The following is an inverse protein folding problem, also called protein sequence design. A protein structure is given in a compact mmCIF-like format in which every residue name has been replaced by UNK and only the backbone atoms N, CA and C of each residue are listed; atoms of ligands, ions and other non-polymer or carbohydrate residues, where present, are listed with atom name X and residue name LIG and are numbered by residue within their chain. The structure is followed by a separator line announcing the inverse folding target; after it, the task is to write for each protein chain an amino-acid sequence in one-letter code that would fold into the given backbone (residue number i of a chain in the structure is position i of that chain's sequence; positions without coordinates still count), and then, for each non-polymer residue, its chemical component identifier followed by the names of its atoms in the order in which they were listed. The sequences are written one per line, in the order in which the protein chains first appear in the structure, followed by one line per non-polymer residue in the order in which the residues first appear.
data_IF_153826015461
#
_entry.id   IF_153826015461
#
_cell.length_a   1.000
_cell.length_b   1.000
_cell.length_c   1.000
_cell.angle_alpha   90.00
_cell.angle_beta   90.00
_cell.angle_gamma   90.00
#
_symmetry.space_group_name_H-M   'P 1'
#
loop_
_entity.id
_entity.type
_entity.pdbx_description
1 polymer ?
#
# COMPACT_ATOMS: atom_id res chain seq x y z
N UNK A 1 20.50 -11.10 -61.01
CA UNK A 1 19.52 -10.24 -60.66
C UNK A 1 19.42 -8.94 -61.17
N UNK A 2 18.03 -8.79 -61.15
CA UNK A 2 17.50 -7.46 -62.18
C UNK A 2 18.41 -6.41 -61.76
N UNK A 3 18.53 -4.98 -61.51
CA UNK A 3 18.66 -3.44 -61.26
C UNK A 3 17.22 -3.41 -60.10
N UNK A 4 15.93 -3.15 -60.99
CA UNK A 4 14.77 -3.02 -59.74
C UNK A 4 15.03 -3.54 -58.37
N UNK A 5 15.31 -5.63 -58.65
CA UNK A 5 15.44 -6.42 -57.47
C UNK A 5 16.80 -5.50 -56.20
N UNK A 6 17.89 -5.19 -57.16
CA UNK A 6 19.03 -4.59 -56.49
C UNK A 6 18.21 -3.04 -55.57
N UNK A 7 17.68 -2.13 -56.18
CA UNK A 7 16.93 -1.12 -55.30
C UNK A 7 15.85 -1.47 -54.02
N UNK A 8 15.25 -2.45 -54.50
CA UNK A 8 14.43 -2.78 -53.40
C UNK A 8 15.02 -3.30 -51.99
N UNK A 9 16.26 -4.44 -53.04
CA UNK A 9 16.99 -5.20 -51.16
C UNK A 9 17.87 -3.43 -50.61
N UNK A 10 18.09 -2.59 -50.86
CA UNK A 10 18.55 -1.63 -50.74
C UNK A 10 18.20 -0.72 -49.87
N UNK A 11 16.44 -0.07 -49.89
CA UNK A 11 15.92 0.82 -49.50
C UNK A 11 15.62 -0.60 -48.59
N UNK A 12 14.96 -1.46 -48.50
CA UNK A 12 15.01 -2.79 -47.40
C UNK A 12 15.77 -2.96 -46.40
N UNK A 13 17.23 -2.75 -46.67
CA UNK A 13 17.94 -2.42 -45.63
C UNK A 13 17.87 -1.32 -44.78
N UNK A 14 18.04 -0.10 -46.13
CA UNK A 14 17.99 1.05 -45.37
C UNK A 14 16.75 1.18 -43.75
N UNK A 15 15.67 0.71 -44.61
CA UNK A 15 14.48 0.75 -43.63
C UNK A 15 14.75 -0.20 -42.31
N UNK A 16 15.24 -1.35 -42.90
CA UNK A 16 15.77 -2.31 -41.63
C UNK A 16 17.20 -1.33 -40.55
N UNK A 17 17.22 -0.63 -40.97
CA UNK A 17 18.66 -0.04 -40.41
C UNK A 17 18.18 1.14 -39.33
N UNK A 18 17.26 1.62 -40.00
CA UNK A 18 16.42 2.43 -39.28
C UNK A 18 15.58 1.96 -38.34
N UNK A 19 14.57 0.43 -38.65
CA UNK A 19 13.85 -0.07 -37.86
C UNK A 19 14.77 -0.65 -36.22
N UNK A 20 16.28 -0.65 -36.44
CA UNK A 20 17.22 -1.22 -36.38
C UNK A 20 17.10 -0.10 -34.51
N UNK A 21 17.37 0.92 -35.46
CA UNK A 21 17.78 2.50 -34.66
C UNK A 21 16.47 2.66 -33.70
N UNK A 22 15.15 2.36 -34.24
CA UNK A 22 13.93 2.39 -33.38
C UNK A 22 14.02 1.80 -32.24
N UNK A 23 14.31 0.03 -32.41
CA UNK A 23 14.25 -1.10 -31.29
C UNK A 23 15.05 -1.19 -30.59
N UNK A 24 16.43 -0.42 -30.82
CA UNK A 24 17.70 -0.48 -30.05
C UNK A 24 16.97 0.71 -28.87
N UNK A 25 16.52 1.83 -29.46
CA UNK A 25 16.33 3.44 -28.42
C UNK A 25 15.16 2.68 -27.55
N UNK A 26 14.38 1.76 -27.73
CA UNK A 26 13.04 1.67 -27.37
C UNK A 26 13.62 0.28 -26.29
N UNK A 27 14.50 -0.48 -26.20
CA UNK A 27 15.01 -1.30 -26.04
C UNK A 27 16.23 -0.74 -24.44
N UNK A 28 16.71 0.20 -25.21
CA UNK A 28 17.74 0.87 -23.96
C UNK A 28 16.71 1.79 -22.92
N UNK A 29 15.46 2.07 -23.17
CA UNK A 29 14.62 2.87 -22.41
C UNK A 29 14.03 1.97 -21.41
N UNK A 30 13.52 0.82 -22.14
CA UNK A 30 12.87 -0.12 -21.12
C UNK A 30 14.07 -0.94 -20.07
N UNK A 31 15.07 -0.97 -20.31
CA UNK A 31 15.90 -2.36 -19.47
C UNK A 31 16.55 -1.13 -18.70
N UNK A 32 16.41 -0.27 -18.45
CA UNK A 32 17.51 0.48 -17.67
C UNK A 32 18.68 0.33 -16.67
N UNK A 33 19.72 0.08 -18.04
CA UNK A 33 20.57 -0.61 -17.32
C UNK A 33 21.13 -0.74 -15.50
N UNK A 34 21.08 0.55 -15.13
CA UNK A 34 21.62 1.48 -13.85
C UNK A 34 20.88 0.26 -12.57
N UNK A 35 19.63 0.01 -12.76
CA UNK A 35 18.88 -0.43 -12.08
C UNK A 35 18.60 -2.17 -11.79
N UNK A 36 19.23 -2.89 -12.82
CA UNK A 36 18.70 -4.06 -13.34
C UNK A 36 20.08 -4.91 -12.77
N UNK A 37 19.96 -6.29 -12.22
CA UNK A 37 21.15 -7.11 -12.30
C UNK A 37 22.07 -7.29 -13.44
N UNK A 38 23.24 -6.83 -13.29
CA UNK A 38 24.11 -7.71 -14.35
C UNK A 38 23.79 -8.85 -15.21
N UNK A 39 23.71 -10.04 -14.74
CA UNK A 39 23.04 -11.04 -15.62
C UNK A 39 22.22 -11.25 -16.60
N UNK A 40 21.10 -10.30 -15.61
CA UNK A 40 19.54 -9.70 -16.57
C UNK A 40 19.87 -8.88 -17.99
N UNK A 41 20.90 -7.86 -17.61
CA UNK A 41 20.93 -7.09 -18.75
C UNK A 41 22.03 -7.54 -20.04
N UNK A 42 23.10 -8.28 -19.27
CA UNK A 42 24.02 -9.80 -20.24
C UNK A 42 22.75 -10.66 -21.45
N UNK A 43 22.02 -11.66 -20.80
CA UNK A 43 20.80 -12.16 -20.96
C UNK A 43 19.77 -11.33 -22.38
N UNK A 44 19.58 -10.27 -22.00
CA UNK A 44 18.56 -9.52 -22.71
C UNK A 44 19.58 -9.30 -23.83
N UNK A 45 20.83 -8.44 -23.40
CA UNK A 45 21.41 -8.13 -24.55
C UNK A 45 21.70 -9.38 -25.55
N UNK A 46 22.12 -10.30 -24.90
CA UNK A 46 22.36 -11.70 -26.34
C UNK A 46 20.81 -11.91 -26.84
N UNK A 47 19.68 -11.78 -26.52
CA UNK A 47 18.40 -11.68 -26.95
C UNK A 47 18.25 -10.66 -27.71
N UNK A 48 18.25 -9.90 -27.45
CA UNK A 48 18.10 -8.78 -28.53
C UNK A 48 19.44 -8.74 -29.85
N UNK A 49 20.46 -8.81 -29.34
CA UNK A 49 21.14 -9.08 -30.54
C UNK A 49 20.61 -10.33 -32.04
N UNK A 50 20.05 -11.25 -31.09
CA UNK A 50 19.83 -12.85 -32.10
C UNK A 50 18.56 -12.18 -32.46
N UNK A 51 17.35 -12.15 -32.42
CA UNK A 51 16.20 -11.33 -32.64
C UNK A 51 16.59 -10.46 -33.77
N UNK A 52 17.56 -9.80 -33.63
CA UNK A 52 18.03 -8.67 -34.35
C UNK A 52 18.68 -9.51 -35.92
N UNK A 53 19.49 -10.03 -35.63
CA UNK A 53 20.23 -10.58 -36.42
C UNK A 53 19.64 -11.62 -37.18
N UNK A 54 18.24 -12.17 -36.88
CA UNK A 54 17.38 -13.03 -37.60
C UNK A 54 16.69 -11.79 -38.09
N UNK A 55 16.20 -11.11 -37.94
CA UNK A 55 15.00 -10.75 -38.43
C UNK A 55 15.93 -9.42 -40.12
N UNK A 56 17.36 -8.93 -39.71
CA UNK A 56 17.58 -8.82 -40.85
C UNK A 56 17.97 -9.78 -42.08
N UNK A 57 18.62 -10.65 -41.09
CA UNK A 57 18.77 -11.80 -42.32
C UNK A 57 17.35 -12.20 -42.81
N UNK A 58 16.43 -12.48 -42.22
CA UNK A 58 15.16 -12.68 -42.97
C UNK A 58 14.44 -12.13 -43.95
N UNK A 59 14.80 -10.46 -43.63
CA UNK A 59 14.47 -9.61 -44.57
C UNK A 59 15.28 -9.67 -45.48
N UNK A 60 16.43 -9.75 -45.43
CA UNK A 60 17.59 -10.33 -46.73
C UNK A 60 16.77 -11.36 -47.56
N UNK A 61 16.64 -12.19 -46.94
CA UNK A 61 15.98 -13.72 -47.40
C UNK A 61 15.13 -13.58 -48.19
N UNK A 62 14.26 -12.48 -47.81
CA UNK A 62 12.79 -12.57 -48.84
C UNK A 62 13.39 -11.73 -49.59
N UNK A 63 14.43 -11.05 -49.59
CA UNK A 63 14.05 -9.49 -50.36
C UNK A 63 15.11 -10.37 -51.37
N UNK A 64 16.49 -10.66 -50.99
CA UNK A 64 17.47 -10.71 -52.09
C UNK A 64 18.03 -13.02 -52.24
N UNK A 65 16.89 -13.17 -51.49
CA UNK A 65 16.77 -14.90 -51.43
C UNK A 65 18.44 -15.27 -50.26
N UNK A 66 19.03 -14.24 -49.56
CA UNK A 66 19.90 -14.46 -48.38
C UNK A 66 21.23 -13.93 -48.99
N UNK A 67 20.93 -13.25 -50.54
CA UNK A 67 22.69 -13.09 -50.62
C UNK A 67 23.09 -12.18 -49.93
N UNK A 68 24.08 -11.87 -49.26
CA UNK A 68 24.96 -11.29 -48.69
C UNK A 68 25.95 -10.13 -49.12
N UNK A 69 25.63 -9.35 -49.49
CA UNK A 69 26.93 -8.29 -50.21
C UNK A 69 27.01 -7.33 -49.30
N UNK A 70 28.35 -6.69 -49.76
CA UNK A 70 28.73 -5.71 -48.38
C UNK A 70 28.31 -4.34 -48.89
N UNK A 71 28.05 -4.13 -49.96
CA UNK A 71 26.63 -2.67 -50.13
C UNK A 71 25.70 -2.72 -49.14
N UNK A 72 25.24 -3.95 -48.59
CA UNK A 72 24.04 -4.06 -48.30
C UNK A 72 23.94 -3.47 -46.45
N UNK A 73 24.99 -4.04 -45.95
CA UNK A 73 25.85 -3.58 -44.64
C UNK A 73 25.77 -2.23 -45.12
N UNK A 74 26.60 -1.16 -45.75
CA UNK A 74 26.59 -0.08 -45.90
C UNK A 74 24.71 0.88 -45.74
N UNK A 75 23.68 -0.14 -46.66
CA UNK A 75 22.45 0.47 -46.90
C UNK A 75 21.89 0.24 -45.42
N UNK A 76 22.34 -0.65 -44.50
CA UNK A 76 22.07 -0.97 -42.87
C UNK A 76 22.45 0.25 -42.11
N UNK A 77 23.83 0.37 -41.92
CA UNK A 77 24.37 2.11 -41.33
C UNK A 77 24.17 2.91 -41.90
N UNK A 78 23.57 3.37 -42.93
CA UNK A 78 23.33 4.68 -43.77
C UNK A 78 21.76 4.54 -43.20
N UNK A 79 20.93 3.42 -43.31
CA UNK A 79 19.31 3.55 -42.80
C UNK A 79 19.48 3.55 -40.89
N UNK A 80 20.49 3.32 -40.28
CA UNK A 80 20.76 3.24 -38.96
C UNK A 80 20.98 4.83 -38.57
N UNK A 81 22.01 5.93 -39.39
CA UNK A 81 22.61 7.21 -38.94
C UNK A 81 20.90 8.13 -39.68
N UNK A 82 20.50 7.40 -41.04
CA UNK A 82 19.21 8.50 -40.61
C UNK A 82 18.70 8.40 -40.04
N UNK A 83 18.11 7.31 -39.21
CA UNK A 83 17.33 7.21 -37.87
C UNK A 83 17.62 7.97 -37.32
N UNK A 84 19.02 7.76 -36.36
CA UNK A 84 19.47 8.39 -35.47
C UNK A 84 19.56 10.11 -35.10
N UNK A 85 19.96 10.48 -37.01
CA UNK A 85 19.87 11.89 -36.98
C UNK A 85 18.36 12.56 -37.44
N UNK A 86 17.25 12.48 -37.93
CA UNK A 86 16.36 12.78 -38.14
C UNK A 86 15.18 11.84 -37.41
N UNK A 87 15.10 10.92 -37.05
CA UNK A 87 13.96 10.15 -36.54
C UNK A 87 14.10 9.99 -34.91
N UNK A 88 14.69 9.91 -34.46
CA UNK A 88 14.95 9.67 -32.93
C UNK A 88 14.65 10.60 -32.32
N UNK A 89 14.48 11.75 -32.09
CA UNK A 89 13.72 13.12 -31.34
C UNK A 89 12.56 12.78 -31.71
N UNK A 90 11.67 12.43 -32.17
CA UNK A 90 10.13 12.62 -33.12
C UNK A 90 10.18 11.23 -32.18
N UNK A 91 10.43 9.86 -32.49
CA UNK A 91 10.41 8.50 -32.11
C UNK A 91 10.44 8.59 -30.51
N UNK A 92 11.43 9.32 -29.64
CA UNK A 92 11.51 9.29 -28.50
C UNK A 92 10.48 10.08 -27.61
N UNK A 93 10.06 11.21 -28.61
CA UNK A 93 8.77 12.12 -27.82
C UNK A 93 7.59 11.16 -27.67
N UNK A 94 7.40 10.43 -29.11
CA UNK A 94 6.07 9.63 -29.29
C UNK A 94 6.50 8.50 -27.95
N UNK A 95 7.31 7.84 -28.35
CA UNK A 95 6.98 6.92 -27.05
C UNK A 95 7.09 7.16 -25.77
N UNK A 96 7.44 8.43 -25.51
CA UNK A 96 7.45 9.04 -24.21
C UNK A 96 5.94 9.52 -23.72
N UNK A 97 5.14 10.19 -25.07
CA UNK A 97 3.82 10.42 -24.96
C UNK A 97 2.98 9.13 -24.72
N UNK A 98 2.88 8.19 -25.21
CA UNK A 98 2.85 6.99 -25.20
C UNK A 98 2.75 6.28 -24.12
N UNK A 99 4.03 6.28 -23.24
CA UNK A 99 4.44 5.49 -21.92
C UNK A 99 3.27 6.79 -20.55
N UNK A 100 3.36 8.38 -21.01
CA UNK A 100 2.50 8.60 -19.86
C UNK A 100 1.11 8.52 -20.24
N UNK A 101 0.63 8.25 -21.90
CA UNK A 101 -0.48 7.64 -21.27
C UNK A 101 -1.16 6.60 -21.19
N UNK A 102 -0.56 5.38 -21.19
CA UNK A 102 -0.13 4.36 -20.96
C UNK A 102 -1.19 4.46 -19.07
N UNK A 103 0.12 5.26 -18.70
CA UNK A 103 0.44 5.55 -16.80
C UNK A 103 -0.98 6.46 -16.63
N UNK A 104 -1.53 6.97 -17.39
CA UNK A 104 -2.73 8.18 -17.56
C UNK A 104 -3.81 7.12 -17.13
N UNK A 105 -4.03 5.84 -18.12
CA UNK A 105 -5.28 5.51 -18.15
C UNK A 105 -4.87 4.10 -16.92
N UNK A 106 -3.95 3.66 -16.70
CA UNK A 106 -3.75 2.55 -15.87
C UNK A 106 -4.44 3.67 -14.32
N UNK A 107 -3.74 4.69 -14.22
CA UNK A 107 -4.27 5.72 -13.27
C UNK A 107 -5.92 6.02 -12.84
N UNK A 108 -5.92 6.29 -14.07
CA UNK A 108 -7.44 6.24 -13.86
C UNK A 108 -8.75 5.01 -13.70
N UNK A 109 -7.99 4.02 -14.35
CA UNK A 109 -8.58 2.94 -13.97
C UNK A 109 -8.28 2.43 -12.44
N UNK A 110 -6.95 2.83 -12.12
CA UNK A 110 -7.33 2.97 -10.38
C UNK A 110 -7.92 3.37 -9.79
N UNK A 111 -8.16 4.67 -9.98
CA UNK A 111 -8.70 5.68 -9.00
C UNK A 111 -10.05 5.72 -9.40
N UNK A 112 -10.35 4.68 -10.72
CA UNK A 112 -12.09 4.76 -10.98
C UNK A 112 -11.83 3.24 -9.85
N UNK A 113 -11.51 1.76 -9.63
CA UNK A 113 -11.58 1.25 -9.19
C UNK A 113 -11.69 1.75 -7.12
N UNK A 114 -10.52 2.40 -7.43
CA UNK A 114 -10.43 3.05 -5.82
C UNK A 114 -12.15 3.36 -5.28
N UNK A 115 -12.55 4.34 -6.40
CA UNK A 115 -13.77 5.00 -6.11
C UNK A 115 -14.88 4.36 -5.65
N UNK A 116 -15.07 3.55 -6.89
CA UNK A 116 -15.86 2.41 -6.64
C UNK A 116 -16.20 1.59 -5.72
N UNK A 117 -14.81 0.67 -5.73
CA UNK A 117 -14.92 -0.38 -4.57
C UNK A 117 -14.19 0.21 -3.20
N UNK A 118 -13.35 0.68 -3.20
CA UNK A 118 -12.72 1.10 -1.41
C UNK A 118 -13.51 1.49 -0.93
N UNK A 119 -13.98 2.63 -1.39
CA UNK A 119 -14.86 3.77 -0.68
C UNK A 119 -15.98 3.52 0.03
N UNK A 120 -17.06 2.48 -1.00
CA UNK A 120 -18.12 2.37 -0.24
C UNK A 120 -18.10 1.02 0.37
N UNK A 121 -16.91 0.10 0.31
CA UNK A 121 -16.83 -0.78 1.66
C UNK A 121 -16.28 -0.04 2.81
N UNK A 122 -15.49 0.83 2.97
CA UNK A 122 -15.11 1.86 3.76
C UNK A 122 -16.11 2.14 4.68
N UNK A 123 -17.25 3.33 3.64
CA UNK A 123 -18.10 3.40 4.54
C UNK A 123 -19.27 2.46 5.35
N UNK A 124 -19.60 1.49 4.47
CA UNK A 124 -20.14 0.09 5.03
C UNK A 124 -19.77 -0.23 6.65
N UNK A 125 -18.29 -0.55 6.20
CA UNK A 125 -17.71 -0.63 7.90
C UNK A 125 -17.73 0.03 8.61
N UNK A 126 -17.52 1.61 8.68
CA UNK A 126 -17.64 2.50 9.57
C UNK A 126 -19.84 2.53 10.04
N UNK A 127 -20.10 2.32 8.91
CA UNK A 127 -22.04 2.10 9.65
C UNK A 127 -21.80 0.67 10.11
N UNK A 128 -21.32 -0.32 10.14
CA UNK A 128 -21.45 -1.64 10.88
C UNK A 128 -20.75 -1.09 12.52
N UNK A 129 -19.49 -0.34 12.54
CA UNK A 129 -19.32 -0.50 14.00
C UNK A 129 -19.96 0.97 14.50
N UNK A 130 -20.81 1.75 13.81
CA UNK A 130 -21.62 3.07 14.23
C UNK A 130 -23.07 2.35 15.00
N UNK A 131 -23.12 1.12 14.10
CA UNK A 131 -24.50 0.66 14.70
C UNK A 131 -24.09 -0.29 15.65
N UNK A 132 -22.73 -0.71 15.82
CA UNK A 132 -22.37 -1.83 17.18
C UNK A 132 -22.02 -0.88 18.44
N UNK A 133 -21.83 0.19 17.94
CA UNK A 133 -21.24 1.00 19.52
C UNK A 133 -22.82 1.61 19.80
N UNK A 134 -23.62 1.97 18.72
CA UNK A 134 -24.86 2.56 19.03
C UNK A 134 -25.91 1.40 19.82
N UNK A 135 -25.67 0.52 19.57
CA UNK A 135 -26.81 -0.92 20.11
C UNK A 135 -25.89 -1.03 22.02
N UNK A 136 -25.15 -1.24 21.74
CA UNK A 136 -24.09 -1.10 22.97
C UNK A 136 -24.37 -0.11 24.16
N UNK A 137 -24.58 0.79 23.76
CA UNK A 137 -25.05 2.17 24.19
C UNK A 137 -26.29 2.24 24.55
N UNK A 138 -27.22 1.59 23.96
CA UNK A 138 -28.51 1.19 24.56
C UNK A 138 -28.71 0.11 25.23
N UNK A 139 -27.59 -0.99 25.45
CA UNK A 139 -28.13 -2.36 26.70
C UNK A 139 -27.38 -1.64 27.96
N UNK A 140 -25.97 -0.53 27.52
CA UNK A 140 -25.35 0.02 29.10
C UNK A 140 -26.05 0.84 29.18
N UNK A 141 -27.45 1.48 28.48
CA UNK A 141 -28.85 2.28 29.26
C UNK A 141 -29.75 1.50 30.42
N UNK A 142 -30.15 0.36 29.69
CA UNK A 142 -30.94 -0.30 30.40
C UNK A 142 -30.46 -1.23 31.40
N UNK A 143 -29.36 -1.73 31.69
CA UNK A 143 -28.38 -2.03 32.50
C UNK A 143 -28.34 -0.90 33.80
N UNK A 144 -28.00 0.58 32.87
CA UNK A 144 -27.99 1.46 34.46
C UNK A 144 -29.58 1.97 34.38
N UNK A 145 -30.55 1.98 33.93
CA UNK A 145 -31.64 2.26 34.66
C UNK A 145 -32.03 0.65 35.78
N UNK A 146 -31.62 -0.04 35.52
CA UNK A 146 -31.82 -1.69 36.26
C UNK A 146 -31.24 -1.07 37.41
N UNK A 147 -29.54 -0.98 37.14
CA UNK A 147 -28.73 -0.71 38.69
C UNK A 147 -29.30 0.75 39.31
N UNK A 148 -29.94 1.67 39.14
CA UNK A 148 -30.56 2.83 39.41
C UNK A 148 -32.05 1.85 40.56
N UNK A 149 -32.30 1.59 39.45
CA UNK A 149 -33.85 0.95 40.61
C UNK A 149 -33.69 0.09 41.63
N UNK A 150 -32.78 -0.98 41.49
CA UNK A 150 -31.67 -1.97 42.46
C UNK A 150 -31.49 -1.01 43.65
N UNK A 151 -30.25 -0.29 43.46
CA UNK A 151 -30.14 0.84 44.09
C UNK A 151 -31.26 1.75 45.18
N UNK A 152 -32.14 1.98 44.15
CA UNK A 152 -33.41 3.11 44.94
C UNK A 152 -33.64 1.82 45.76
N UNK A 153 -34.35 0.50 45.30
CA UNK A 153 -34.92 -0.53 46.17
C UNK A 153 -34.45 -0.90 47.00
N UNK A 154 -32.70 -1.34 47.41
CA UNK A 154 -31.62 -1.39 48.64
C UNK A 154 -32.00 -0.17 49.42
N UNK A 155 -31.79 0.76 49.03
CA UNK A 155 -31.61 2.01 49.87
C UNK A 155 -33.21 1.91 50.34
N UNK A 156 -34.21 1.71 50.01
CA UNK A 156 -35.82 2.43 50.50
C UNK A 156 -35.62 1.00 51.79
N UNK A 157 -35.33 -0.59 51.37
CA UNK A 157 -35.49 -1.41 52.07
C UNK A 157 -34.57 -1.44 53.63
N UNK A 158 -33.41 -1.08 53.39
CA UNK A 158 -32.45 -0.84 54.19
C UNK A 158 -32.45 0.20 55.01
N UNK A 159 -33.23 1.53 54.43
CA UNK A 159 -33.09 2.77 55.10
C UNK A 159 -33.90 2.54 56.30
N UNK A 160 -35.11 1.91 56.58
CA UNK A 160 -35.74 1.31 58.07
C UNK A 160 -35.28 1.02 58.90
N UNK A 161 -34.50 -0.21 57.66
CA UNK A 161 -33.63 -1.21 58.83
C UNK A 161 -32.52 -0.82 59.69
N UNK A 162 -31.71 0.41 59.04
CA UNK A 162 -30.82 1.19 59.37
C UNK A 162 -31.57 1.85 60.53
N UNK A 163 -32.33 2.63 60.31
CA UNK A 163 -33.43 3.51 61.51
C UNK A 163 -33.68 2.98 62.77
N UNK A 164 -34.52 1.82 62.50
CA UNK A 164 -34.57 1.02 63.46
C UNK A 164 -33.54 -0.14 64.07
N UNK A 165 -32.41 -0.52 63.96
CA UNK A 165 -30.89 -0.73 64.89
C UNK A 165 -30.36 0.86 65.36
N UNK A 166 -30.44 1.94 64.48
CA UNK A 166 -30.38 3.24 65.33
C UNK A 166 -30.78 3.73 66.40
N UNK A 167 -32.48 3.32 66.59
CA UNK A 167 -32.79 3.46 67.60
C UNK A 167 -33.17 1.97 68.62
N UNK A 168 -32.50 1.28 68.60
CA UNK A 168 -32.32 0.29 69.66
C UNK A 168 -31.00 -0.18 70.20
N UNK A 169 -30.00 0.61 68.99
CA UNK A 169 -28.11 0.90 69.56
C UNK A 169 -28.01 1.92 70.84
N UNK A 170 -27.89 1.24 71.78
CA UNK A 170 -27.33 1.96 73.06
C UNK A 170 -26.10 3.29 72.71
N UNK A 171 -26.46 4.28 73.24
CA UNK A 171 -25.49 4.99 73.36
C UNK A 171 -24.00 4.40 72.84
N UNK A 172 -23.13 3.65 73.98
CA UNK A 172 -21.98 3.32 74.69
C UNK A 172 -21.37 2.45 73.20
N UNK A 173 -22.59 1.40 72.22
CA UNK A 173 -21.88 0.73 71.00
C UNK A 173 -21.97 1.74 69.96
N UNK A 174 -22.26 2.93 70.17
CA UNK A 174 -22.25 3.81 68.94
C UNK A 174 -20.94 4.72 69.40
N UNK A 175 -20.46 4.75 70.23
CA UNK A 175 -19.01 5.26 71.04
C UNK A 175 -17.85 4.38 70.47
N UNK A 176 -18.38 3.10 70.73
CA UNK A 176 -17.48 1.86 70.50
C UNK A 176 -17.28 1.63 68.72
N UNK A 177 -18.07 1.66 67.98
CA UNK A 177 -18.46 1.52 66.66
C UNK A 177 -17.27 2.68 66.23
N UNK A 178 -17.80 4.00 66.83
CA UNK A 178 -17.14 5.07 66.47
C UNK A 178 -15.55 4.82 66.51
N UNK A 179 -14.73 4.88 67.73
CA UNK A 179 -13.76 3.93 67.84
C UNK A 179 -13.46 2.85 66.72
N UNK A 180 -13.62 2.07 66.88
CA UNK A 180 -13.64 0.69 65.84
C UNK A 180 -13.50 1.95 64.32
N UNK A 181 -13.97 2.21 63.85
CA UNK A 181 -14.06 3.22 62.85
C UNK A 181 -12.83 4.18 62.64
N UNK A 182 -12.46 4.82 63.64
CA UNK A 182 -11.42 5.32 63.82
C UNK A 182 -10.05 4.33 63.97
N UNK A 183 -9.85 3.68 64.07
CA UNK A 183 -8.85 2.35 64.53
C UNK A 183 -8.56 2.06 63.17
N UNK A 184 -9.50 1.09 62.55
CA UNK A 184 -9.55 1.06 60.85
C UNK A 184 -8.87 1.84 60.07
N UNK A 185 -9.40 3.11 60.26
CA UNK A 185 -9.07 3.82 59.29
C UNK A 185 -7.78 4.53 59.81
N UNK A 186 -7.36 4.16 60.72
CA UNK A 186 -5.80 4.55 60.52
C UNK A 186 -4.83 3.53 60.43
N UNK A 187 -5.74 2.12 60.46
CA UNK A 187 -4.31 1.24 59.74
C UNK A 187 -4.89 1.12 58.48
N UNK A 188 -5.93 1.29 57.96
CA UNK A 188 -6.13 1.41 56.45
C UNK A 188 -5.38 2.17 55.54
N UNK A 189 -5.27 3.51 56.07
CA UNK A 189 -4.26 4.76 55.82
C UNK A 189 -2.56 4.32 56.02
N UNK A 190 -2.40 3.47 57.15
CA UNK A 190 -0.90 3.59 57.49
C UNK A 190 -1.27 2.15 56.54
N UNK A 191 -1.61 0.93 56.01
CA UNK A 191 -1.52 0.18 54.73
C UNK A 191 -1.47 0.97 53.32
N UNK A 192 -2.32 1.80 53.00
CA UNK A 192 -2.22 2.53 51.63
C UNK A 192 -0.91 3.35 51.67
N UNK A 193 0.02 3.74 52.36
CA UNK A 193 1.27 4.96 52.76
C UNK A 193 2.27 3.28 52.42
N UNK A 194 2.16 2.52 52.73
CA UNK A 194 3.34 1.50 52.94
C UNK A 194 3.07 1.17 51.48
N UNK A 195 1.85 0.26 50.75
CA UNK A 195 1.49 -0.12 49.43
C UNK A 195 2.27 1.27 48.88
N UNK A 196 1.66 2.57 49.04
CA UNK A 196 2.15 3.72 47.77
C UNK A 196 3.65 3.46 47.86
N UNK A 197 4.46 3.89 49.27
CA UNK A 197 5.68 3.98 49.62
C UNK A 197 6.71 2.28 48.64
N UNK A 198 5.92 1.34 48.65
CA UNK A 198 6.58 0.37 47.96
C UNK A 198 6.39 0.43 46.48
N UNK A 199 5.33 1.05 45.86
CA UNK A 199 4.78 1.15 44.54
C UNK A 199 6.02 2.48 44.02
N UNK A 200 6.03 3.48 44.70
CA UNK A 200 7.16 4.55 44.08
C UNK A 200 8.99 3.71 44.58
N UNK A 201 8.80 2.84 45.26
CA UNK A 201 10.17 2.62 45.21
C UNK A 201 10.70 1.46 44.28
N UNK A 202 9.60 0.45 43.71
CA UNK A 202 9.73 -0.04 42.37
C UNK A 202 9.65 0.60 41.35
N UNK A 203 9.20 2.24 41.48
CA UNK A 203 8.94 2.78 40.20
C UNK A 203 9.83 3.85 40.29
N UNK A 204 11.09 3.85 41.24
CA UNK A 204 12.61 4.29 40.91
C UNK A 204 13.87 3.54 40.84
N UNK A 205 13.17 1.90 40.55
CA UNK A 205 14.65 1.25 40.17
C UNK A 205 14.45 1.00 38.76
N UNK A 206 13.14 1.41 38.06
CA UNK A 206 13.03 1.09 36.68
C UNK A 206 13.64 2.52 35.89
#
# INVERSE_FOLDING_TARGET
MSLPVQFYTLLAMIGMGSLFGATLDTYQRFLKRGKRKRWIVFLNDLLFWFIQGILIFYVLFLVNSGEVRFYLFLALLCGFSAYQALFKQIYLKLLESLIQLVRAIARFIYRTAYLLVYKPFKGLYLLIIAIILYVYGLLLSLVKIVWIMVKWLVKTVFKPFVWMLNKVIPESVKLFVAQLRKTIAGYLKGSKNIIIKALNFFRKKR
#
